data_IF_373016833404
#
_entry.id   IF_373016833404
#
_cell.length_a   1.000
_cell.length_b   1.000
_cell.length_c   1.000
_cell.angle_alpha   90.00
_cell.angle_beta   90.00
_cell.angle_gamma   90.00
#
_symmetry.space_group_name_H-M   'P 1'
#
loop_
_entity.id
_entity.type
_entity.pdbx_description
1 polymer ?
#
# COMPACT_ATOMS: atom_id res chain seq x y z
N UNK A 1 -12.05 21.55 1.34
CA UNK A 1 -10.46 21.09 0.79
C UNK A 1 -9.84 21.69 0.51
N UNK A 2 -9.55 22.78 0.50
CA UNK A 2 -8.97 24.19 -0.46
C UNK A 2 -7.98 24.72 0.38
N UNK A 3 -8.36 24.85 2.13
CA UNK A 3 -7.25 25.35 2.52
C UNK A 3 -6.03 24.86 3.22
N UNK A 4 -5.92 23.31 2.80
CA UNK A 4 -4.86 23.16 3.01
C UNK A 4 -3.53 22.94 2.19
N UNK A 5 -4.40 22.76 1.60
CA UNK A 5 -3.66 23.03 -0.51
C UNK A 5 -2.79 24.24 -0.57
N UNK A 6 -3.44 25.49 -0.17
CA UNK A 6 -3.23 27.26 -0.14
C UNK A 6 -2.40 27.35 0.42
N UNK A 7 -1.89 26.40 1.95
CA UNK A 7 -1.05 26.75 3.07
C UNK A 7 0.23 26.22 2.40
N UNK A 8 0.03 24.86 2.21
CA UNK A 8 1.29 24.16 1.64
C UNK A 8 1.84 24.67 0.57
N UNK A 9 0.77 25.40 -0.67
CA UNK A 9 1.32 26.22 -1.83
C UNK A 9 2.29 27.28 -1.76
N UNK A 10 2.17 28.35 -0.52
CA UNK A 10 2.16 29.50 0.54
C UNK A 10 3.66 28.91 0.92
N UNK A 11 3.93 27.55 1.67
CA UNK A 11 5.05 27.20 2.09
C UNK A 11 6.48 26.42 1.17
N UNK A 12 5.83 26.39 -0.30
CA UNK A 12 6.44 25.91 -0.87
C UNK A 12 7.19 26.66 -1.66
N UNK A 13 6.73 28.11 -1.83
CA UNK A 13 7.03 29.27 -2.85
C UNK A 13 8.20 29.75 -1.82
N UNK A 14 7.94 29.55 -0.73
CA UNK A 14 9.24 30.23 0.42
C UNK A 14 10.67 29.05 0.83
N UNK A 15 10.71 28.22 -0.11
CA UNK A 15 11.78 27.19 0.23
C UNK A 15 12.77 27.29 -1.00
N UNK A 16 14.17 26.83 -0.74
CA UNK A 16 14.84 26.84 -1.82
C UNK A 16 15.02 25.63 -2.43
N UNK A 17 15.54 25.47 -3.36
CA UNK A 17 14.99 24.05 -4.65
C UNK A 17 15.70 23.12 -3.99
N UNK A 18 16.85 23.01 -3.28
CA UNK A 18 17.24 21.71 -2.32
C UNK A 18 16.13 21.29 -1.23
N UNK A 19 15.73 22.05 -0.36
CA UNK A 19 14.64 21.70 0.52
C UNK A 19 13.02 20.99 -0.53
N UNK A 20 13.03 22.22 -1.52
CA UNK A 20 11.70 21.72 -2.29
C UNK A 20 12.05 20.19 -3.11
N UNK A 21 13.19 19.88 -3.37
CA UNK A 21 13.65 18.27 -3.52
C UNK A 21 13.22 16.89 -2.36
N UNK A 22 13.61 17.92 -1.36
CA UNK A 22 13.53 16.94 -0.22
C UNK A 22 11.95 16.38 0.05
N UNK A 23 10.99 17.87 -0.08
CA UNK A 23 9.44 17.70 -0.32
C UNK A 23 8.85 16.81 -1.14
N UNK A 24 9.55 16.63 -2.40
CA UNK A 24 9.23 15.99 -3.41
C UNK A 24 9.11 14.27 -2.56
N UNK A 25 11.03 14.22 -2.29
CA UNK A 25 10.98 12.65 -2.03
C UNK A 25 9.68 12.69 -0.96
N UNK A 26 9.86 13.46 0.10
CA UNK A 26 8.83 13.22 1.43
C UNK A 26 7.33 13.09 0.63
N UNK A 27 6.82 13.61 0.16
CA UNK A 27 5.49 13.38 -1.19
C UNK A 27 5.14 12.17 -1.55
N UNK A 28 6.61 11.77 -2.05
CA UNK A 28 6.30 10.77 -3.03
C UNK A 28 6.15 9.20 -2.51
N UNK A 29 7.23 9.16 -0.55
CA UNK A 29 6.82 8.31 0.24
C UNK A 29 5.62 8.31 0.65
N UNK A 30 4.85 9.70 1.08
CA UNK A 30 3.55 9.45 2.04
C UNK A 30 2.81 9.38 0.67
N UNK A 31 2.60 9.58 -0.27
CA UNK A 31 1.66 8.61 -1.55
C UNK A 31 1.81 7.43 -1.91
N UNK A 32 2.79 7.30 -1.88
CA UNK A 32 2.96 5.10 -1.57
C UNK A 32 2.87 4.71 -0.62
N UNK A 33 2.91 5.20 0.74
CA UNK A 33 2.27 4.89 1.72
C UNK A 33 0.92 4.63 1.87
N UNK A 34 -0.06 6.23 1.55
CA UNK A 34 -1.54 6.43 1.25
C UNK A 34 -1.98 4.64 0.26
N UNK A 35 -1.49 4.51 -0.95
CA UNK A 35 -1.45 3.41 -1.53
C UNK A 35 -1.23 1.81 -1.21
N UNK A 36 -0.60 1.96 -0.19
CA UNK A 36 -0.14 0.64 0.57
C UNK A 36 -1.58 0.39 2.21
N UNK A 37 -2.49 0.99 2.31
CA UNK A 37 -3.30 0.94 3.09
C UNK A 37 -3.28 -0.62 3.35
N UNK A 38 -3.79 -1.11 2.30
CA UNK A 38 -4.34 -2.58 2.08
C UNK A 38 -3.26 -3.39 2.10
N UNK A 39 -2.05 -3.07 2.45
CA UNK A 39 -1.30 -4.27 2.27
C UNK A 39 -1.00 -3.62 4.37
N UNK A 40 -1.13 -2.52 4.49
CA UNK A 40 -1.00 -2.61 6.39
C UNK A 40 -1.92 -3.38 6.99
N UNK A 41 -3.24 -3.15 6.39
CA UNK A 41 -4.09 -3.76 6.96
C UNK A 41 -3.95 -5.67 6.95
N UNK A 42 -3.22 -5.95 5.87
CA UNK A 42 -2.84 -7.63 6.33
C UNK A 42 -1.97 -7.67 6.79
N UNK A 43 -0.81 -7.16 7.00
CA UNK A 43 0.09 -6.96 8.47
C UNK A 43 -0.33 -7.21 9.65
N UNK A 44 -1.31 -6.53 9.68
CA UNK A 44 -2.42 -6.46 10.82
C UNK A 44 -2.69 -7.67 11.85
N UNK A 45 -2.89 -8.52 10.40
CA UNK A 45 -3.66 -9.99 10.64
C UNK A 45 -2.39 -10.98 11.67
N UNK A 46 -3.04 -11.45 12.86
CA UNK A 46 -1.91 -12.29 13.57
C UNK A 46 -1.60 -13.42 12.52
N UNK A 47 -0.41 -13.94 12.83
CA UNK A 47 -0.39 -15.13 11.90
C UNK A 47 -0.17 -15.06 10.32
N UNK A 48 -0.65 -13.84 10.00
CA UNK A 48 -0.99 -13.54 8.12
C UNK A 48 0.51 -14.01 7.18
N UNK A 49 1.26 -13.75 7.41
CA UNK A 49 2.71 -13.68 7.22
C UNK A 49 2.92 -14.99 7.30
N UNK A 50 3.04 -15.99 7.72
CA UNK A 50 3.25 -17.57 8.05
C UNK A 50 2.33 -17.97 7.25
N UNK A 51 0.43 -17.75 7.07
CA UNK A 51 -0.31 -18.23 6.16
C UNK A 51 0.09 -17.34 4.83
N UNK A 52 0.22 -16.75 4.48
CA UNK A 52 0.50 -16.18 3.20
C UNK A 52 2.19 -17.01 2.52
N UNK A 53 3.18 -17.27 3.20
CA UNK A 53 3.97 -18.51 2.86
C UNK A 53 3.72 -19.81 2.68
N UNK A 54 2.95 -20.07 3.65
CA UNK A 54 2.16 -21.69 3.27
C UNK A 54 1.42 -21.43 2.23
N UNK A 55 0.45 -20.49 2.04
CA UNK A 55 -0.27 -20.60 1.05
C UNK A 55 0.69 -20.49 -0.74
N UNK A 56 1.63 -20.30 -0.97
CA UNK A 56 2.68 -19.88 -1.76
C UNK A 56 3.36 -21.36 -1.83
N UNK A 57 4.14 -21.83 -1.03
CA UNK A 57 4.42 -23.38 -0.51
C UNK A 57 2.82 -24.33 -1.31
N UNK A 58 1.84 -23.93 -0.98
CA UNK A 58 0.84 -25.15 -1.30
C UNK A 58 0.96 -24.92 -2.79
N UNK A 59 0.92 -23.15 -3.86
CA UNK A 59 0.55 -23.06 -4.84
C UNK A 59 1.66 -24.18 -5.45
N UNK A 60 2.87 -24.01 -5.06
CA UNK A 60 4.22 -24.99 -5.55
C UNK A 60 4.28 -26.14 -5.75
N UNK A 61 3.11 -26.65 -4.68
CA UNK A 61 3.21 -27.72 -4.36
C UNK A 61 2.07 -28.56 -5.22
N UNK A 62 1.00 -27.51 -5.93
CA UNK A 62 0.18 -27.71 -6.65
C UNK A 62 -1.66 -28.04 -5.62
N UNK A 63 -1.16 -27.95 -4.81
CA UNK A 63 -2.26 -28.07 -3.75
C UNK A 63 -3.45 -26.97 -3.72
N UNK A 64 -3.51 -26.69 -5.02
CA UNK A 64 -4.74 -25.82 -5.27
C UNK A 64 -6.33 -26.39 -5.86
N UNK A 65 -7.03 -25.72 -5.84
CA UNK A 65 -8.51 -26.40 -6.08
C UNK A 65 -9.19 -25.20 -7.08
N UNK A 66 -9.81 -25.66 -8.35
CA UNK A 66 -10.58 -25.29 -9.13
C UNK A 66 -11.79 -24.28 -8.89
N UNK A 67 -12.04 -23.06 -8.87
CA UNK A 67 -12.70 -22.36 -8.33
C UNK A 67 -14.14 -22.99 -8.37
N UNK A 68 -14.49 -23.18 -9.73
CA UNK A 68 -15.89 -24.03 -10.40
C UNK A 68 -16.32 -24.96 -8.81
N UNK A 69 -15.51 -25.98 -8.74
CA UNK A 69 -15.50 -27.23 -7.65
C UNK A 69 -15.94 -26.82 -6.46
N UNK A 70 -15.71 -25.15 -5.91
CA UNK A 70 -15.86 -24.96 -4.43
C UNK A 70 -17.14 -23.91 -4.45
N UNK A 71 -17.54 -23.24 -5.58
CA UNK A 71 -18.48 -22.45 -5.50
C UNK A 71 -20.02 -23.18 -5.81
N UNK A 72 -20.70 -22.78 -4.76
CA UNK A 72 -21.94 -23.85 -4.78
C UNK A 72 -23.43 -22.92 -5.18
N UNK A 73 -23.13 -21.42 -5.88
CA UNK A 73 -24.05 -20.77 -6.25
C UNK A 73 -23.73 -19.45 -7.81
N UNK A 74 -23.55 -20.11 -8.85
CA UNK A 74 -23.73 -19.68 -10.01
C UNK A 74 -24.96 -19.59 -10.34
#
# INVERSE_FOLDING_TARGET
MTEIRQRIDRYLDQLSNERLNLVVDFLAYLADRESEAATQELLNIPGFIESFEKGKQQIAEGKVRNWRTIRTDV
#
